data_IF_888806402586
#
_entry.id   IF_888806402586
#
_cell.length_a   1.000
_cell.length_b   1.000
_cell.length_c   1.000
_cell.angle_alpha   90.00
_cell.angle_beta   90.00
_cell.angle_gamma   90.00
#
_symmetry.space_group_name_H-M   'P 1'
#
loop_
_entity.id
_entity.type
_entity.pdbx_description
1 polymer ?
#
# COMPACT_ATOMS: atom_id res chain seq x y z
N UNK A 1 -29.98 10.04 9.77
CA UNK A 1 -29.37 11.56 9.30
C UNK A 1 -28.33 11.35 9.37
N UNK A 2 -27.11 11.36 9.69
CA UNK A 2 -25.60 11.88 9.48
C UNK A 2 -25.15 10.25 8.50
N UNK A 3 -25.58 9.47 8.13
CA UNK A 3 -25.00 8.41 7.32
C UNK A 3 -25.72 9.06 5.54
N UNK A 4 -26.69 9.18 5.81
CA UNK A 4 -27.35 9.85 4.63
C UNK A 4 -26.57 11.67 4.46
N UNK A 5 -26.38 11.87 5.01
CA UNK A 5 -25.28 13.33 4.55
C UNK A 5 -23.98 13.18 4.07
N UNK A 6 -23.39 12.21 4.83
CA UNK A 6 -22.13 11.33 4.23
C UNK A 6 -22.05 11.01 2.85
N UNK A 7 -23.15 10.13 2.75
CA UNK A 7 -23.15 9.52 1.07
C UNK A 7 -23.67 10.71 0.57
N UNK A 8 -24.32 11.76 0.68
CA UNK A 8 -24.55 12.24 -0.23
C UNK A 8 -23.23 13.39 -0.49
N UNK A 9 -22.66 13.22 0.73
CA UNK A 9 -21.17 14.53 0.49
C UNK A 9 -20.31 13.69 -0.47
N UNK A 10 -20.30 11.99 -0.41
CA UNK A 10 -19.65 11.59 -1.42
C UNK A 10 -20.08 11.04 -2.60
N UNK A 11 -21.16 11.46 -2.85
CA UNK A 11 -21.81 11.52 -3.95
C UNK A 11 -21.50 13.28 -4.97
N UNK A 12 -21.42 13.86 -3.79
CA UNK A 12 -21.30 15.37 -5.31
C UNK A 12 -19.70 16.11 -4.61
N UNK A 13 -19.32 15.13 -3.82
CA UNK A 13 -17.64 15.71 -3.44
C UNK A 13 -16.75 14.74 -3.72
N UNK A 14 -17.34 13.63 -4.69
CA UNK A 14 -16.21 12.63 -4.94
C UNK A 14 -15.00 12.91 -5.21
N UNK A 15 -14.24 14.13 -5.72
CA UNK A 15 -13.30 14.64 -5.73
C UNK A 15 -12.51 14.72 -4.39
N UNK A 16 -13.07 15.04 -3.61
CA UNK A 16 -12.42 15.28 -2.32
C UNK A 16 -12.44 14.43 -0.91
N UNK A 17 -12.95 13.25 -1.32
CA UNK A 17 -13.22 11.67 -0.03
C UNK A 17 -11.80 11.51 0.36
N UNK A 18 -11.16 12.25 1.03
CA UNK A 18 -10.20 12.06 2.03
C UNK A 18 -10.17 10.33 2.52
N UNK A 19 -9.29 9.64 2.42
CA UNK A 19 -9.04 8.19 2.97
C UNK A 19 -9.21 7.80 4.68
N UNK A 20 -9.42 9.50 5.14
CA UNK A 20 -9.89 9.24 6.59
C UNK A 20 -11.48 9.42 6.37
N UNK A 21 -12.20 9.68 5.95
CA UNK A 21 -13.86 10.11 5.68
C UNK A 21 -14.33 8.56 4.93
N UNK A 22 -13.66 7.73 3.76
CA UNK A 22 -14.34 6.41 3.56
C UNK A 22 -13.91 5.73 4.13
N UNK A 23 -12.84 5.52 5.52
CA UNK A 23 -13.05 4.47 6.41
C UNK A 23 -14.11 4.99 7.66
N UNK A 24 -14.22 5.75 8.08
CA UNK A 24 -15.58 6.26 8.44
C UNK A 24 -16.83 6.32 8.09
N UNK A 25 -17.14 5.91 7.06
CA UNK A 25 -18.00 5.65 6.37
C UNK A 25 -18.57 4.29 6.31
N UNK A 26 -17.51 3.48 5.96
CA UNK A 26 -17.19 2.55 5.78
C UNK A 26 -17.48 1.02 7.67
N UNK A 27 -16.81 1.89 8.54
CA UNK A 27 -17.25 1.57 9.51
C UNK A 27 -18.97 1.91 9.94
N UNK A 28 -19.42 3.87 9.68
CA UNK A 28 -20.22 3.42 10.01
C UNK A 28 -21.46 2.36 8.89
N UNK A 29 -20.87 1.37 8.13
CA UNK A 29 -22.32 0.52 7.70
C UNK A 29 -21.40 -0.98 7.79
N UNK A 30 -20.52 -0.66 8.87
CA UNK A 30 -20.41 -2.02 9.53
C UNK A 30 -19.29 -2.69 8.86
N UNK A 31 -19.07 -2.40 8.29
CA UNK A 31 -17.29 -3.05 8.11
C UNK A 31 -16.20 -2.74 9.13
N UNK A 32 -15.63 -3.58 9.79
CA UNK A 32 -14.73 -3.64 10.40
C UNK A 32 -13.32 -3.73 9.88
N UNK A 33 -13.05 -2.01 10.07
CA UNK A 33 -11.56 -1.59 9.59
C UNK A 33 -11.03 -1.03 10.62
N UNK A 34 -9.55 -1.25 10.75
CA UNK A 34 -8.77 -1.18 11.64
C UNK A 34 -7.92 0.32 11.24
N UNK A 35 -7.14 0.55 12.35
CA UNK A 35 -6.74 2.26 12.95
C UNK A 35 -5.73 2.36 11.78
N UNK A 36 -5.17 3.30 10.98
CA UNK A 36 -3.87 3.66 10.76
C UNK A 36 -3.96 3.07 8.87
N UNK A 37 -5.24 2.11 8.47
CA UNK A 37 -5.84 1.57 6.98
C UNK A 37 -5.78 2.91 6.15
N UNK A 38 -5.56 2.87 4.77
CA UNK A 38 -5.74 3.85 3.94
C UNK A 38 -6.50 3.14 2.98
N UNK A 39 -6.96 3.85 2.32
CA UNK A 39 -7.62 3.48 1.38
C UNK A 39 -7.13 4.63 -0.07
N UNK A 40 -6.27 4.43 -1.11
CA UNK A 40 -6.24 5.64 -1.66
C UNK A 40 -7.46 5.43 -2.87
N UNK A 41 -7.83 6.53 -3.42
CA UNK A 41 -8.71 6.95 -4.57
C UNK A 41 -10.02 6.05 -4.22
N UNK A 42 -10.73 6.46 -3.21
CA UNK A 42 -11.82 5.27 -2.59
C UNK A 42 -12.91 5.31 -3.25
N UNK A 43 -13.39 6.40 -5.10
CA UNK A 43 -13.98 6.07 -5.71
C UNK A 43 -13.44 5.82 -7.15
N UNK A 44 -12.49 4.92 -6.98
CA UNK A 44 -11.90 3.89 -7.65
C UNK A 44 -11.92 2.42 -7.29
N UNK A 45 -12.73 2.22 -5.94
CA UNK A 45 -12.94 0.88 -4.79
C UNK A 45 -14.04 0.11 -5.45
N UNK A 46 -14.00 -1.30 -6.02
CA UNK A 46 -15.01 -2.05 -5.22
C UNK A 46 -14.97 -2.48 -4.26
N UNK A 47 -15.84 -2.05 -3.09
CA UNK A 47 -15.70 -2.76 -1.99
C UNK A 47 -17.15 -3.06 -1.69
N UNK A 48 -17.22 -5.02 -1.57
CA UNK A 48 -18.65 -4.90 -1.47
C UNK A 48 -19.37 -4.44 0.24
N UNK A 49 -20.27 -3.98 -0.22
CA UNK A 49 -21.36 -3.47 1.13
C UNK A 49 -22.92 -3.93 1.18
N UNK A 50 -22.82 -4.77 0.65
CA UNK A 50 -24.23 -5.52 1.19
C UNK A 50 -24.08 -6.29 2.24
N UNK A 51 -23.03 -7.25 2.16
CA UNK A 51 -22.42 -7.75 3.54
C UNK A 51 -21.46 -7.37 4.59
N UNK A 52 -21.65 -6.36 4.87
CA UNK A 52 -20.60 -5.18 5.45
C UNK A 52 -19.86 -6.41 6.62
N UNK A 53 -21.01 -7.17 7.75
CA UNK A 53 -20.26 -8.24 8.68
C UNK A 53 -19.34 -9.08 7.84
N UNK A 54 -18.96 -9.44 6.77
CA UNK A 54 -18.38 -10.56 6.02
C UNK A 54 -17.25 -9.83 5.55
N UNK A 55 -17.21 -8.62 5.90
CA UNK A 55 -15.01 -7.94 5.50
C UNK A 55 -14.87 -7.15 7.03
N UNK A 56 -13.59 -7.71 7.05
CA UNK A 56 -12.94 -7.49 8.22
C UNK A 56 -11.76 -7.14 7.17
N UNK A 57 -10.82 -5.61 7.79
CA UNK A 57 -9.48 -5.20 7.22
C UNK A 57 -8.56 -4.71 8.46
N UNK A 58 -7.87 -5.19 8.87
CA UNK A 58 -6.88 -5.10 10.22
C UNK A 58 -6.28 -3.24 10.03
N UNK A 59 -5.27 -2.86 10.91
CA UNK A 59 -4.41 -2.01 10.69
C UNK A 59 -3.49 -2.04 9.58
N UNK A 60 -3.26 -0.65 9.91
CA UNK A 60 -2.21 -0.28 8.74
C UNK A 60 -2.10 -0.64 7.03
N UNK A 61 -3.26 -0.96 6.63
CA UNK A 61 -3.55 -1.52 5.59
C UNK A 61 -3.61 -0.27 4.37
N UNK A 62 -2.61 -0.72 3.64
CA UNK A 62 -2.60 0.11 2.32
C UNK A 62 -3.43 -0.27 1.05
N UNK A 63 -4.30 0.21 0.78
CA UNK A 63 -5.28 -0.70 -0.02
C UNK A 63 -5.17 0.61 -1.41
N UNK A 64 -4.63 0.39 -2.40
CA UNK A 64 -4.51 0.85 -4.06
C UNK A 64 -5.59 1.18 -4.98
N UNK A 65 -5.28 2.18 -5.47
CA UNK A 65 -6.65 2.27 -7.02
C UNK A 65 -6.88 0.83 -7.42
N UNK A 66 -8.56 1.30 -7.36
CA UNK A 66 -8.99 0.29 -8.31
C UNK A 66 -9.09 -1.47 -7.75
N UNK A 67 -9.04 -1.36 -6.81
CA UNK A 67 -9.05 -2.75 -6.07
C UNK A 67 -10.38 -2.90 -5.87
N UNK A 68 -10.94 -4.04 -6.04
CA UNK A 68 -11.96 -5.39 -5.52
C UNK A 68 -11.84 -6.13 -4.54
N UNK A 69 -12.56 -5.96 -3.74
CA UNK A 69 -13.19 -6.74 -2.23
C UNK A 69 -14.47 -7.38 -2.54
N UNK A 70 -14.53 -8.56 -2.05
CA UNK A 70 -16.02 -9.07 -2.10
C UNK A 70 -15.61 -10.06 -1.25
N UNK A 71 -17.42 -10.64 -0.98
CA UNK A 71 -17.56 -11.38 0.19
C UNK A 71 -19.20 -12.11 -0.55
N UNK A 72 -19.24 -12.02 -1.55
CA UNK A 72 -20.48 -12.73 -2.38
C UNK A 72 -20.10 -12.68 -4.03
N UNK A 73 -20.57 -13.76 -4.52
CA UNK A 73 -20.60 -13.38 -6.10
C UNK A 73 -22.14 -13.94 -6.47
N UNK A 74 -22.07 -13.67 -7.95
CA UNK A 74 -23.13 -13.84 -8.72
C UNK A 74 -23.39 -15.42 -9.45
N UNK A 75 -22.53 -16.35 -9.53
CA UNK A 75 -22.32 -17.24 -10.17
C UNK A 75 -23.19 -18.66 -10.12
N UNK A 76 -23.92 -18.05 -8.77
CA UNK A 76 -25.47 -19.26 -8.48
C UNK A 76 -25.86 -18.67 -9.58
N UNK A 77 -26.52 -17.93 -10.38
CA UNK A 77 -27.65 -17.49 -11.18
C UNK A 77 -27.84 -18.69 -12.45
N UNK A 78 -25.97 -19.13 -12.58
CA UNK A 78 -25.71 -19.95 -13.98
C UNK A 78 -26.40 -21.31 -13.08
N UNK A 79 -25.97 -21.83 -12.14
CA UNK A 79 -26.35 -23.05 -10.94
C UNK A 79 -27.95 -23.84 -11.11
N UNK A 80 -28.85 -22.00 -11.12
CA UNK A 80 -29.88 -22.09 -10.74
C UNK A 80 -30.45 -22.03 -12.27
N UNK A 81 -30.11 -22.11 -13.34
CA UNK A 81 -30.28 -22.20 -14.69
C UNK A 81 -30.19 -23.55 -14.87
N UNK A 82 -29.51 -24.40 -14.73
CA UNK A 82 -29.04 -25.45 -14.72
C UNK A 82 -29.89 -26.69 -13.48
N UNK A 83 -29.88 -26.38 -12.21
CA UNK A 83 -30.13 -27.34 -11.58
C UNK A 83 -31.71 -27.00 -11.24
N UNK A 84 -32.21 -25.86 -11.61
CA UNK A 84 -33.51 -25.42 -10.92
C UNK A 84 -33.78 -24.71 -9.43
N UNK A 85 -32.55 -25.63 -8.67
CA UNK A 85 -32.56 -24.40 -7.42
C UNK A 85 -32.03 -23.28 -6.79
N UNK A 86 -32.15 -22.71 -6.17
CA UNK A 86 -31.76 -21.61 -5.50
C UNK A 86 -31.03 -21.96 -4.09
N UNK A 87 -29.41 -21.57 -4.73
CA UNK A 87 -28.42 -21.98 -3.79
C UNK A 87 -27.85 -20.49 -3.57
N UNK A 88 -27.81 -20.46 -2.35
CA UNK A 88 -26.76 -19.58 -1.61
C UNK A 88 -25.66 -19.54 -1.56
N UNK A 89 -24.76 -18.78 -1.36
CA UNK A 89 -23.40 -18.38 -1.02
C UNK A 89 -22.69 -17.16 -0.41
N UNK A 90 -22.17 -17.68 0.77
CA UNK A 90 -20.97 -15.94 0.75
C UNK A 90 -19.73 -16.45 1.61
N UNK A 91 -19.30 -15.92 1.35
CA UNK A 91 -17.47 -15.94 2.42
C UNK A 91 -17.11 -14.79 3.01
N UNK A 92 -16.85 -15.01 4.75
CA UNK A 92 -16.22 -14.32 5.07
C UNK A 92 -14.72 -13.77 4.47
N UNK A 93 -14.69 -12.26 3.94
CA UNK A 93 -13.35 -11.95 3.66
C UNK A 93 -12.74 -10.93 4.54
N UNK A 94 -11.04 -11.69 5.25
CA UNK A 94 -10.41 -10.88 6.04
C UNK A 94 -8.85 -10.81 5.70
N UNK A 95 -8.87 -9.53 5.70
CA UNK A 95 -7.46 -8.73 5.54
C UNK A 95 -6.63 -8.44 6.89
N UNK A 96 -5.61 -9.21 7.07
CA UNK A 96 -5.29 -9.10 8.55
C UNK A 96 -4.22 -7.23 8.56
N UNK A 97 -3.20 -7.72 9.50
CA UNK A 97 -2.68 -6.01 9.70
C UNK A 97 -1.67 -5.91 9.00
N UNK A 98 -1.18 -4.65 8.37
CA UNK A 98 0.13 -4.28 7.66
C UNK A 98 0.25 -4.95 5.95
N UNK A 99 -1.16 -4.42 5.51
CA UNK A 99 -1.11 -5.63 4.43
C UNK A 99 -1.23 -4.28 3.27
N UNK A 100 -0.21 -4.51 2.50
CA UNK A 100 -0.46 -3.89 0.83
C UNK A 100 -1.26 -4.06 -0.10
N UNK A 101 -2.10 -4.17 -0.73
CA UNK A 101 -2.70 -4.17 -1.59
C UNK A 101 -2.58 -3.55 -3.03
N UNK A 102 -1.77 -4.57 -4.09
CA UNK A 102 -1.12 -3.14 -5.61
C UNK A 102 -2.72 -3.02 -6.13
N UNK A 103 -2.67 -1.93 -7.17
CA UNK A 103 -3.20 -1.56 -7.92
C UNK A 103 -4.30 -2.49 -8.73
N UNK A 104 -5.57 -2.29 -8.89
CA UNK A 104 -6.14 -3.48 -9.51
C UNK A 104 -6.24 -4.66 -9.23
N UNK A 105 -5.62 -4.86 -7.78
CA UNK A 105 -6.07 -6.70 -7.70
C UNK A 105 -7.50 -6.90 -7.15
N UNK A 106 -7.82 -8.08 -7.32
CA UNK A 106 -9.42 -8.40 -6.92
C UNK A 106 -8.79 -10.12 -5.94
N UNK A 107 -9.86 -9.61 -4.41
CA UNK A 107 -9.58 -10.03 -3.66
C UNK A 107 -11.01 -11.01 -3.83
N UNK A 108 -11.30 -11.84 -4.25
CA UNK A 108 -12.23 -13.01 -3.73
C UNK A 108 -12.99 -13.45 -2.64
N UNK A 109 -14.41 -13.50 -2.74
CA UNK A 109 -14.97 -14.00 -1.20
C UNK A 109 -14.36 -15.12 -0.65
N UNK A 110 -14.76 -15.19 0.80
CA UNK A 110 -14.17 -16.26 1.70
C UNK A 110 -12.61 -16.04 1.29
N UNK A 111 -11.45 -15.24 0.73
CA UNK A 111 -10.12 -15.31 1.46
C UNK A 111 -9.92 -14.17 2.69
N UNK A 112 -8.78 -15.04 2.88
CA UNK A 112 -8.05 -14.61 4.49
C UNK A 112 -6.85 -14.22 4.25
N UNK A 113 -6.43 -13.32 4.18
CA UNK A 113 -4.63 -12.60 4.18
C UNK A 113 -4.60 -12.65 5.45
N UNK A 114 -3.55 -13.01 5.82
CA UNK A 114 -2.71 -13.29 7.00
C UNK A 114 -1.96 -11.35 7.11
N UNK A 115 -1.37 -11.49 8.67
CA UNK A 115 -0.64 -10.09 8.68
C UNK A 115 0.75 -9.76 7.59
N UNK A 116 1.41 -8.69 7.55
CA UNK A 116 2.48 -8.42 6.73
C UNK A 116 2.93 -9.14 5.24
N UNK A 117 1.25 -8.45 4.64
CA UNK A 117 1.53 -9.61 3.37
C UNK A 117 1.19 -8.39 2.16
N UNK A 118 2.41 -8.41 0.74
CA UNK A 118 1.79 -7.67 -0.32
C UNK A 118 1.57 -8.67 -0.76
N UNK A 119 0.57 -8.10 -1.92
CA UNK A 119 -0.50 -8.37 -3.17
C UNK A 119 0.25 -7.10 -3.88
N UNK A 120 0.72 -8.05 -4.92
CA UNK A 120 1.13 -7.30 -6.48
C UNK A 120 0.35 -7.01 -6.97
N UNK A 121 0.59 -5.73 -8.00
CA UNK A 121 -0.75 -4.68 -8.96
C UNK A 121 -1.21 -6.03 -9.89
N UNK A 122 -2.63 -5.65 -9.66
CA UNK A 122 -3.66 -6.92 -11.08
C UNK A 122 -3.60 -8.51 -10.51
N UNK A 123 -3.20 -8.45 -9.09
CA UNK A 123 -3.42 -9.67 -8.67
C UNK A 123 -4.97 -10.34 -8.33
N UNK A 124 -5.43 -11.67 -8.79
CA UNK A 124 -6.62 -12.53 -8.14
C UNK A 124 -6.43 -12.80 -7.09
N UNK A 125 -6.78 -12.93 -5.66
CA UNK A 125 -6.43 -13.67 -4.64
C UNK A 125 -7.43 -14.21 -4.13
N UNK A 126 -7.36 -15.64 -3.67
CA UNK A 126 -8.42 -16.51 -2.94
C UNK A 126 -7.85 -17.32 -2.11
N UNK A 127 -8.49 -17.91 -1.03
CA UNK A 127 -7.80 -18.93 -0.28
C UNK A 127 -7.46 -18.45 1.20
N UNK A 128 -6.25 -19.01 1.43
CA UNK A 128 -5.77 -19.26 2.71
C UNK A 128 -4.61 -18.66 2.63
N UNK A 129 -3.95 -16.75 2.73
CA UNK A 129 -2.61 -16.36 2.32
C UNK A 129 -2.06 -16.32 3.74
N UNK A 130 -0.83 -16.97 3.85
CA UNK A 130 -0.01 -17.26 5.11
C UNK A 130 0.50 -15.69 5.21
N UNK A 131 1.05 -15.14 6.52
CA UNK A 131 1.45 -14.24 7.10
C UNK A 131 3.09 -14.03 6.17
N UNK A 132 3.70 -12.44 6.37
CA UNK A 132 4.99 -12.52 5.96
C UNK A 132 5.28 -13.23 4.37
N UNK A 133 4.58 -12.66 3.61
CA UNK A 133 5.06 -13.09 2.78
C UNK A 133 4.55 -12.13 1.41
N UNK A 134 5.03 -12.14 0.01
CA UNK A 134 4.34 -11.55 -1.29
C UNK A 134 4.14 -12.67 -1.98
N UNK A 135 2.71 -11.83 -2.05
CA UNK A 135 1.99 -12.91 -3.63
C UNK A 135 1.99 -11.72 -5.05
N UNK A 136 1.58 -12.70 -5.79
CA UNK A 136 1.46 -11.71 -7.38
C UNK A 136 0.71 -12.91 -8.69
N UNK A 137 0.04 -12.72 -9.33
CA UNK A 137 -0.65 -13.17 -10.51
C UNK A 137 -2.05 -13.47 -10.38
N UNK A 138 -2.56 -13.90 -11.34
CA UNK A 138 -4.17 -14.09 -11.50
C UNK A 138 -3.96 -15.89 -12.07
N UNK A 139 -4.29 -17.32 -11.20
CA UNK A 139 -4.29 -16.49 -9.72
C UNK A 139 -3.24 -16.19 -8.72
N UNK A 140 -3.59 -15.41 -7.83
CA UNK A 140 -2.17 -15.09 -6.89
C UNK A 140 -1.54 -16.02 -6.35
N UNK A 141 0.35 -16.23 -6.28
CA UNK A 141 1.01 -17.07 -5.77
C UNK A 141 1.88 -16.76 -4.84
N UNK A 142 2.40 -17.43 -4.26
CA UNK A 142 3.33 -17.04 -3.02
C UNK A 142 4.69 -16.58 -4.29
N UNK A 143 5.62 -15.68 -4.26
CA UNK A 143 6.43 -15.48 -5.16
C UNK A 143 7.52 -15.43 -3.92
N UNK A 144 7.51 -14.86 -2.94
CA UNK A 144 8.75 -15.19 -1.46
C UNK A 144 8.42 -14.60 -0.47
N UNK A 145 9.35 -15.01 0.47
CA UNK A 145 9.00 -14.56 1.46
C UNK A 145 9.11 -13.43 1.63
N UNK A 146 8.64 -12.07 3.28
CA UNK A 146 8.86 -10.68 3.21
C UNK A 146 10.56 -10.81 3.56
N UNK A 147 10.77 -11.37 3.88
CA UNK A 147 12.21 -11.21 4.42
C UNK A 147 13.13 -11.09 3.40
N UNK A 148 13.04 -12.28 2.51
CA UNK A 148 13.93 -12.74 1.41
C UNK A 148 13.12 -11.08 -0.15
N UNK A 149 12.40 -10.33 0.34
CA UNK A 149 11.52 -9.41 -0.54
C UNK A 149 12.73 -8.05 0.18
N UNK A 150 12.25 -7.67 1.22
CA UNK A 150 13.12 -6.72 2.49
C UNK A 150 15.07 -7.11 2.03
N UNK A 151 15.70 -7.96 1.52
CA UNK A 151 16.93 -8.61 1.55
C UNK A 151 16.91 -7.83 -0.24
N UNK A 152 16.47 -8.30 -1.15
CA UNK A 152 16.21 -8.03 -2.23
C UNK A 152 16.17 -6.45 -2.27
N UNK A 153 15.51 -5.25 -2.04
CA UNK A 153 14.93 -4.47 -1.82
C UNK A 153 16.44 -3.29 -0.71
N UNK A 154 16.45 -3.90 0.30
CA UNK A 154 17.87 -3.48 0.59
C UNK A 154 19.22 -3.18 -0.86
N UNK A 155 19.12 -4.61 -0.96
CA UNK A 155 20.47 -4.42 -2.05
C UNK A 155 20.18 -3.78 -3.47
N UNK A 156 19.02 -3.76 -3.68
CA UNK A 156 18.41 -3.04 -5.12
C UNK A 156 18.85 -0.74 -4.37
N UNK A 157 18.14 -0.69 -3.38
CA UNK A 157 17.74 0.46 -3.20
C UNK A 157 19.09 1.79 -3.55
N UNK A 158 20.52 1.11 -3.24
CA UNK A 158 21.73 2.37 -3.53
C UNK A 158 21.42 2.34 -5.10
N UNK A 159 21.24 1.32 -5.39
CA UNK A 159 21.50 1.30 -7.38
C UNK A 159 20.26 2.06 -7.98
N UNK A 160 19.11 1.92 -7.22
CA UNK A 160 17.75 3.03 -7.74
C UNK A 160 18.05 4.42 -6.97
N UNK A 161 18.94 4.60 -6.82
CA UNK A 161 18.84 5.81 -5.93
C UNK A 161 19.91 6.58 -6.76
N UNK A 162 20.69 6.18 -7.41
CA UNK A 162 21.85 6.59 -8.59
C UNK A 162 21.15 6.68 -9.53
N UNK A 163 20.63 5.66 -10.27
CA UNK A 163 19.70 6.28 -11.19
C UNK A 163 19.04 7.04 -11.35
N UNK A 164 17.95 7.38 -10.09
CA UNK A 164 17.42 8.57 -9.83
C UNK A 164 18.29 9.52 -9.79
N UNK A 165 19.33 10.06 -8.91
CA UNK A 165 20.09 11.17 -8.82
C UNK A 165 20.33 11.22 -10.48
N UNK A 166 21.36 10.38 -11.16
CA UNK A 166 21.78 11.05 -12.35
C UNK A 166 20.61 10.95 -13.26
N UNK A 167 19.42 10.71 -13.62
CA UNK A 167 18.23 10.81 -14.20
C UNK A 167 17.64 12.13 -14.18
N UNK A 168 17.88 12.61 -12.51
CA UNK A 168 17.47 13.62 -12.25
C UNK A 168 17.96 15.18 -12.96
N UNK A 169 19.92 14.88 -12.65
CA UNK A 169 20.50 16.06 -12.77
C UNK A 169 20.82 15.92 -14.61
N UNK A 170 20.90 14.94 -15.24
CA UNK A 170 19.98 14.86 -16.65
C UNK A 170 19.37 16.04 -17.53
N UNK A 171 17.94 15.10 -16.56
CA UNK A 171 16.65 16.04 -17.00
C UNK A 171 16.31 17.67 -16.51
N UNK A 172 16.91 17.68 -15.48
CA UNK A 172 16.84 19.30 -15.08
C UNK A 172 18.12 19.96 -14.82
N UNK A 173 19.39 19.64 -15.23
CA UNK A 173 20.41 20.24 -15.44
C UNK A 173 21.09 20.70 -14.77
N UNK A 174 20.46 20.32 -13.36
CA UNK A 174 21.46 20.40 -12.10
C UNK A 174 21.03 19.09 -10.78
N UNK A 175 21.70 19.28 -9.88
CA UNK A 175 21.44 18.17 -8.80
C UNK A 175 20.72 18.24 -8.24
N UNK A 176 20.08 17.54 -7.46
CA UNK A 176 18.99 17.24 -6.71
C UNK A 176 19.20 17.98 -5.48
N UNK A 177 17.86 18.52 -4.76
CA UNK A 177 18.27 18.33 -3.01
C UNK A 177 18.21 17.55 -2.44
N UNK A 178 18.25 17.41 -1.43
CA UNK A 178 17.68 15.94 -0.51
C UNK A 178 16.66 15.74 -0.53
N UNK A 179 15.51 17.13 -0.31
CA UNK A 179 14.29 16.68 -0.15
C UNK A 179 13.40 16.04 -1.74
N UNK A 180 13.98 16.53 -3.04
CA UNK A 180 13.71 16.10 -4.25
C UNK A 180 14.62 14.88 -4.24
N UNK A 181 15.56 14.02 -3.85
CA UNK A 181 15.57 12.98 -3.50
C UNK A 181 14.60 11.66 -3.26
N UNK A 182 13.76 12.15 -2.60
CA UNK A 182 12.38 11.61 -2.01
C UNK A 182 13.36 10.53 -0.83
N UNK A 183 12.55 9.64 -1.36
CA UNK A 183 12.73 8.22 0.17
C UNK A 183 14.50 7.64 -0.12
N UNK A 184 14.89 8.40 -0.85
CA UNK A 184 16.19 8.09 -1.07
C UNK A 184 17.25 8.50 0.28
N UNK A 185 16.33 9.59 0.44
CA UNK A 185 16.83 10.63 1.85
C UNK A 185 17.98 9.54 3.29
N UNK A 186 17.52 8.44 3.28
CA UNK A 186 17.66 7.37 4.38
C UNK A 186 19.05 6.93 3.67
N UNK A 187 19.47 7.30 3.05
CA UNK A 187 21.30 6.71 2.54
C UNK A 187 22.03 8.00 2.87
N UNK A 188 22.07 9.10 3.13
CA UNK A 188 23.03 9.47 3.82
C UNK A 188 22.44 10.91 4.26
N UNK A 189 21.21 11.10 4.54
CA UNK A 189 20.79 12.02 5.87
C UNK A 189 21.56 11.38 7.30
N UNK A 190 21.56 12.64 7.92
CA UNK A 190 22.35 12.76 9.51
C UNK A 190 20.91 11.98 10.40
N UNK A 191 21.26 11.00 11.21
CA UNK A 191 20.39 10.71 12.13
C UNK A 191 19.75 12.09 12.87
N UNK A 192 19.74 13.16 12.83
CA UNK A 192 19.04 13.72 13.82
C UNK A 192 17.97 14.66 13.66
N UNK A 193 17.21 15.00 14.58
CA UNK A 193 15.88 15.44 13.72
C UNK A 193 16.21 17.03 13.61
N UNK A 194 17.21 17.56 13.88
CA UNK A 194 17.44 18.84 13.11
C UNK A 194 17.37 18.76 11.22
N UNK A 195 18.30 17.26 11.18
CA UNK A 195 18.76 17.13 10.04
C UNK A 195 17.01 16.79 9.33
N UNK A 196 16.61 16.24 10.14
CA UNK A 196 14.81 15.99 8.96
C UNK A 196 14.40 17.16 8.84
N UNK A 197 13.78 18.26 10.23
CA UNK A 197 13.33 19.32 9.59
C UNK A 197 13.94 20.14 8.78
N UNK A 198 15.01 20.69 9.24
CA UNK A 198 16.24 21.71 8.18
C UNK A 198 15.68 21.26 6.72
N UNK A 199 16.07 19.93 6.44
CA UNK A 199 16.05 19.27 4.76
C UNK A 199 14.39 18.78 4.11
N UNK A 200 13.16 18.99 5.03
CA UNK A 200 11.71 18.96 5.08
C UNK A 200 11.54 17.51 4.36
N UNK A 201 12.40 16.29 4.77
CA UNK A 201 12.30 15.24 4.72
C UNK A 201 11.00 14.48 5.46
N UNK A 202 10.10 13.72 4.86
CA UNK A 202 8.85 12.72 5.70
C UNK A 202 9.61 11.68 5.45
N UNK A 203 9.80 11.07 7.11
CA UNK A 203 9.95 9.50 7.42
C UNK A 203 8.76 8.60 7.46
N UNK A 204 8.07 9.57 7.60
CA UNK A 204 6.83 8.52 7.63
C UNK A 204 5.57 8.49 6.64
N UNK A 205 5.65 7.93 5.60
CA UNK A 205 4.83 7.78 4.72
C UNK A 205 3.44 7.75 4.72
N UNK A 206 2.49 7.93 4.37
CA UNK A 206 0.93 8.04 4.91
C UNK A 206 0.17 6.97 5.63
N UNK A 207 0.13 7.14 6.89
CA UNK A 207 -0.95 6.06 7.81
C UNK A 207 0.26 5.25 8.65
N UNK A 208 1.73 5.68 8.37
CA UNK A 208 2.50 4.86 9.14
C UNK A 208 2.44 5.90 10.67
N UNK A 209 2.83 6.01 11.70
CA UNK A 209 2.79 6.30 13.43
C UNK A 209 4.66 6.86 12.60
N UNK A 210 4.57 8.20 13.12
CA UNK A 210 5.34 8.76 12.77
C UNK A 210 6.51 9.31 13.41
N UNK A 211 6.37 8.93 14.91
CA UNK A 211 6.68 8.74 16.18
C UNK A 211 7.59 7.94 16.24
N UNK A 212 7.20 6.75 16.15
CA UNK A 212 7.71 5.01 15.91
C UNK A 212 9.37 5.17 14.96
N UNK A 213 8.76 5.15 13.88
CA UNK A 213 9.20 5.75 12.44
C UNK A 213 10.44 6.73 12.59
N UNK A 214 10.37 7.83 13.09
CA UNK A 214 11.30 9.12 13.59
C UNK A 214 12.68 8.42 14.54
N UNK A 215 11.95 7.52 15.45
CA UNK A 215 13.11 6.88 16.29
C UNK A 215 13.35 5.66 15.64
N UNK A 216 12.90 4.60 15.11
CA UNK A 216 13.77 3.71 14.35
C UNK A 216 14.83 4.40 13.25
N UNK A 217 14.13 5.67 12.22
CA UNK A 217 15.13 5.98 11.68
C UNK A 217 16.37 6.81 12.61
N UNK A 218 16.53 7.34 13.41
CA UNK A 218 17.64 7.75 14.60
C UNK A 218 18.62 7.04 14.78
N UNK A 219 18.29 5.88 15.00
CA UNK A 219 18.94 4.87 15.77
C UNK A 219 19.74 4.00 14.55
N UNK A 220 19.74 4.15 13.09
CA UNK A 220 20.76 3.64 12.70
C UNK A 220 21.46 4.24 12.05
N UNK A 221 22.82 4.08 11.62
CA UNK A 221 23.73 5.02 10.93
C UNK A 221 23.36 4.69 9.18
N UNK A 222 23.65 5.97 8.43
CA UNK A 222 23.24 6.07 7.03
C UNK A 222 24.65 5.27 6.43
N UNK A 223 24.51 4.81 5.63
CA UNK A 223 25.17 3.64 4.57
C UNK A 223 26.31 5.33 4.10
N UNK A 224 25.96 6.51 3.79
CA UNK A 224 27.59 7.44 3.23
C UNK A 224 26.93 8.70 4.51
N UNK A 225 28.22 9.23 4.93
CA UNK A 225 28.74 9.95 5.90
C UNK A 225 27.90 11.52 5.90
N UNK A 226 27.84 11.63 3.99
CA UNK A 226 27.02 12.84 4.17
C UNK A 226 26.56 12.72 2.71
N UNK A 227 25.30 13.86 2.06
CA UNK A 227 24.89 13.78 0.89
C UNK A 227 25.90 13.67 -0.04
N UNK A 228 27.19 14.79 0.06
CA UNK A 228 28.43 14.99 -0.87
C UNK A 228 29.09 14.19 -1.30
N UNK A 229 29.49 12.78 -0.08
CA UNK A 229 29.83 11.72 -0.25
C UNK A 229 29.04 10.49 -1.43
N UNK A 230 27.73 10.62 -1.03
CA UNK A 230 26.64 10.15 -2.02
C UNK A 230 26.44 10.40 -3.36
N UNK A 231 27.09 12.14 -3.87
CA UNK A 231 26.64 12.55 -4.86
C UNK A 231 27.69 12.16 -5.92
N UNK A 232 29.42 12.23 -5.04
CA UNK A 232 30.30 11.58 -5.94
C UNK A 232 30.56 10.06 -6.27
N UNK A 233 29.87 9.28 -5.35
CA UNK A 233 29.84 7.91 -5.60
C UNK A 233 28.81 7.88 -7.04
N UNK A 234 27.07 8.60 -6.74
CA UNK A 234 26.39 8.40 -7.91
C UNK A 234 26.75 8.83 -9.22
N UNK A 235 27.49 10.40 -9.52
CA UNK A 235 28.45 10.56 -10.47
C UNK A 235 29.13 9.53 -11.04
N UNK A 236 30.36 8.78 -10.35
CA UNK A 236 30.99 7.80 -10.48
C UNK A 236 30.41 6.31 -10.97
N UNK A 237 29.50 6.34 -10.74
CA UNK A 237 29.10 5.14 -10.89
C UNK A 237 27.09 5.28 -12.03
N UNK A 238 27.73 6.25 -12.87
CA UNK A 238 26.60 6.17 -13.75
C UNK A 238 25.76 4.88 -14.68
N UNK A 239 24.67 4.78 -13.93
CA UNK A 239 23.55 3.53 -14.71
C UNK A 239 23.28 4.19 -15.51
N UNK A 240 23.25 3.59 -17.24
CA UNK A 240 22.35 3.67 -18.45
C UNK A 240 21.05 2.91 -18.06
N UNK A 241 19.74 3.72 -18.21
CA UNK A 241 18.32 3.73 -18.27
C UNK A 241 18.35 2.40 -19.26
N UNK A 242 19.38 1.76 -19.83
CA UNK A 242 18.69 0.62 -20.85
C UNK A 242 18.34 -0.80 -20.02
#
# INVERSE_FOLDING_TARGET
MKLLCFKLAQKYCSRFTSPYLINKILRMEGIDIGEHTIIYDPNSQTIDRERTWMLKIGDYCKITKGCTILTHDYSRSVMRMVDGQIIGEAGMTIIGNNVFIGMHSTILMGTHIGDNVIVGAGSVVSGNIPSNVVIAGNPAKIIRTLDEHIAIRKKKSRKEAFLYYNTFCKSKGRKPTIQEMGPFFSLFLERTEEAVIKNKVNVSPNGDNSVDLLEQFLKDAPPYKSYEEFQLDAENNVIDPT
#
